data_IF_767004942704
#
_entry.id   IF_767004942704
#
_cell.length_a   1.000
_cell.length_b   1.000
_cell.length_c   1.000
_cell.angle_alpha   90.00
_cell.angle_beta   90.00
_cell.angle_gamma   90.00
#
_symmetry.space_group_name_H-M   'P 1'
#
loop_
_entity.id
_entity.type
_entity.pdbx_description
1 polymer ?
#
# COMPACT_ATOMS: atom_id res chain seq x y z
N UNK A 1 -49.81 -46.16 -11.63
CA UNK A 1 -49.18 -46.77 -12.96
C UNK A 1 -49.24 -45.21 -14.10
N UNK A 2 -47.90 -44.44 -14.42
CA UNK A 2 -48.14 -43.34 -15.12
C UNK A 2 -47.68 -44.12 -16.59
N UNK A 3 -48.04 -43.33 -17.91
CA UNK A 3 -48.02 -44.10 -18.89
C UNK A 3 -46.90 -43.21 -19.54
N UNK A 4 -46.02 -43.49 -20.54
CA UNK A 4 -44.99 -42.78 -21.07
C UNK A 4 -45.46 -41.89 -22.34
N UNK A 5 -45.88 -40.97 -22.79
CA UNK A 5 -46.26 -40.57 -24.12
C UNK A 5 -44.91 -39.97 -24.52
N UNK A 6 -44.71 -40.39 -26.07
CA UNK A 6 -43.74 -40.21 -26.84
C UNK A 6 -44.50 -39.13 -27.95
N UNK A 7 -44.00 -38.13 -27.86
CA UNK A 7 -44.49 -36.95 -28.78
C UNK A 7 -42.92 -37.18 -30.33
N UNK A 8 -44.02 -37.20 -31.37
CA UNK A 8 -43.34 -37.07 -33.07
C UNK A 8 -42.02 -35.34 -32.85
N UNK A 9 -40.85 -36.03 -33.04
CA UNK A 9 -40.31 -34.21 -33.07
C UNK A 9 -39.90 -34.28 -34.73
N UNK A 10 -41.00 -32.90 -35.10
CA UNK A 10 -41.14 -32.29 -36.60
C UNK A 10 -40.00 -31.89 -37.30
N UNK A 11 -39.79 -32.16 -38.09
CA UNK A 11 -38.94 -31.96 -39.26
C UNK A 11 -38.94 -30.48 -39.35
N UNK A 12 -37.57 -29.74 -39.17
CA UNK A 12 -36.90 -28.74 -39.97
C UNK A 12 -37.60 -27.35 -40.60
N UNK A 13 -37.96 -26.68 -38.99
CA UNK A 13 -37.57 -25.02 -39.68
C UNK A 13 -36.32 -24.96 -40.65
N UNK A 14 -37.13 -24.65 -41.90
CA UNK A 14 -36.52 -23.74 -43.39
C UNK A 14 -37.22 -22.79 -43.11
N UNK A 15 -35.93 -21.94 -42.49
CA UNK A 15 -36.25 -19.98 -42.57
C UNK A 15 -34.89 -19.64 -43.06
N UNK A 16 -34.52 -19.25 -44.07
CA UNK A 16 -33.54 -18.54 -44.82
C UNK A 16 -33.03 -17.56 -43.84
N UNK A 17 -31.52 -18.19 -43.55
CA UNK A 17 -30.31 -17.04 -43.19
C UNK A 17 -29.76 -16.20 -44.08
N UNK A 18 -30.14 -15.15 -44.16
CA UNK A 18 -29.65 -14.05 -45.31
C UNK A 18 -28.22 -13.82 -44.91
N UNK A 19 -27.48 -14.63 -46.19
CA UNK A 19 -26.26 -14.76 -46.12
C UNK A 19 -25.53 -13.66 -46.32
N UNK A 20 -25.57 -12.92 -45.20
CA UNK A 20 -24.36 -11.48 -46.01
C UNK A 20 -22.98 -11.78 -46.48
N UNK A 21 -22.96 -11.74 -47.64
CA UNK A 21 -22.06 -11.70 -48.43
C UNK A 21 -21.42 -10.15 -48.56
N UNK A 22 -20.80 -9.96 -47.79
CA UNK A 22 -19.65 -8.91 -47.78
C UNK A 22 -18.79 -8.85 -49.10
N UNK A 23 -19.65 -7.97 -50.02
CA UNK A 23 -18.49 -7.49 -51.03
C UNK A 23 -17.75 -6.42 -50.67
N UNK A 24 -16.48 -6.57 -50.46
CA UNK A 24 -15.30 -6.17 -50.33
C UNK A 24 -14.93 -5.31 -51.48
N UNK A 25 -15.28 -4.17 -51.90
CA UNK A 25 -14.49 -3.25 -52.90
C UNK A 25 -13.04 -3.11 -52.47
N UNK A 26 -12.56 -4.46 -52.99
CA UNK A 26 -11.09 -4.26 -52.31
C UNK A 26 -10.12 -3.29 -53.09
N UNK A 27 -10.29 -2.69 -54.44
CA UNK A 27 -8.98 -1.91 -54.96
C UNK A 27 -9.25 -0.61 -55.88
N UNK A 28 -10.55 0.39 -55.41
CA UNK A 28 -10.05 1.34 -55.88
C UNK A 28 -9.60 2.45 -54.70
N UNK A 29 -9.52 3.00 -53.53
CA UNK A 29 -9.22 3.68 -52.68
C UNK A 29 -7.87 3.52 -51.78
N UNK A 30 -7.36 2.52 -52.07
CA UNK A 30 -6.14 2.40 -51.58
C UNK A 30 -4.86 3.34 -51.69
N UNK A 31 -4.64 3.92 -52.63
CA UNK A 31 -3.62 4.29 -53.28
C UNK A 31 -3.71 6.11 -52.74
N UNK A 32 -4.08 6.47 -51.90
CA UNK A 32 -3.76 7.97 -50.95
C UNK A 32 -3.73 7.61 -49.39
N UNK A 33 -4.39 6.60 -49.25
CA UNK A 33 -4.49 6.35 -47.63
C UNK A 33 -2.86 5.92 -46.74
N UNK A 34 -2.07 6.74 -45.78
CA UNK A 34 -0.79 5.88 -45.17
C UNK A 34 -1.55 4.71 -44.65
N UNK A 35 -0.24 3.54 -44.85
CA UNK A 35 -1.01 2.31 -44.33
C UNK A 35 -0.95 2.31 -42.85
N UNK A 36 -2.22 1.86 -42.18
CA UNK A 36 -2.50 1.98 -40.62
C UNK A 36 -2.06 0.40 -40.52
N UNK A 37 -1.22 0.23 -40.12
CA UNK A 37 -1.24 -1.22 -39.44
C UNK A 37 -1.43 -1.43 -38.09
N UNK A 38 -2.12 -2.47 -37.58
CA UNK A 38 -2.83 -2.64 -36.51
C UNK A 38 -1.46 -2.78 -35.36
N UNK A 39 -1.70 -2.47 -33.80
CA UNK A 39 -0.89 -2.54 -33.33
C UNK A 39 -0.21 -4.24 -33.19
N UNK A 40 0.86 -4.30 -32.53
CA UNK A 40 1.42 -5.48 -32.47
C UNK A 40 1.35 -6.14 -30.71
N UNK A 41 -0.19 -6.74 -30.66
CA UNK A 41 -0.16 -6.89 -29.29
C UNK A 41 -0.77 -8.40 -29.30
N UNK A 42 -0.19 -9.25 -28.11
CA UNK A 42 -0.85 -10.93 -28.09
C UNK A 42 -2.28 -10.39 -27.93
N UNK A 43 -2.98 -11.45 -28.26
CA UNK A 43 -4.51 -11.94 -27.93
C UNK A 43 -5.01 -11.88 -26.58
N UNK A 44 -6.00 -11.61 -26.18
CA UNK A 44 -6.50 -10.88 -24.87
C UNK A 44 -7.08 -12.20 -24.20
N UNK A 45 -7.69 -12.92 -25.09
CA UNK A 45 -8.48 -14.35 -24.51
C UNK A 45 -7.81 -15.75 -24.50
N UNK A 46 -6.87 -15.59 -25.41
CA UNK A 46 -6.09 -16.79 -25.63
C UNK A 46 -5.70 -17.66 -24.35
N UNK A 47 -5.50 -18.88 -24.02
CA UNK A 47 -4.65 -19.41 -22.80
C UNK A 47 -3.23 -19.45 -22.96
N UNK A 48 -2.51 -18.52 -23.22
CA UNK A 48 -1.29 -18.32 -23.43
C UNK A 48 -0.21 -17.21 -22.10
N UNK A 49 0.69 -17.39 -21.80
CA UNK A 49 1.75 -16.50 -21.14
C UNK A 49 1.53 -14.82 -21.42
N UNK A 50 1.31 -14.99 -22.97
CA UNK A 50 1.52 -13.47 -23.29
C UNK A 50 0.23 -12.74 -23.51
N UNK A 51 -1.21 -13.40 -23.19
CA UNK A 51 -2.57 -12.68 -23.00
C UNK A 51 -2.62 -12.70 -21.68
N UNK A 52 -2.07 -13.99 -20.52
CA UNK A 52 -2.03 -13.27 -19.49
C UNK A 52 -1.63 -12.08 -18.62
N UNK A 53 -0.19 -11.68 -19.51
CA UNK A 53 0.35 -10.50 -18.87
C UNK A 53 -0.31 -9.22 -19.75
N UNK A 54 -0.87 -9.74 -20.79
CA UNK A 54 -1.78 -8.43 -21.25
C UNK A 54 -3.05 -7.90 -20.50
N UNK A 55 -3.99 -9.30 -20.16
CA UNK A 55 -4.35 -8.85 -19.31
C UNK A 55 -4.33 -8.06 -17.84
N UNK A 56 -3.00 -8.08 -17.46
CA UNK A 56 -3.10 -7.64 -16.56
C UNK A 56 -2.67 -6.24 -16.75
N UNK A 57 -1.74 -6.09 -17.70
CA UNK A 57 -1.24 -4.89 -18.13
C UNK A 57 -2.46 -3.78 -18.10
N UNK A 58 -3.73 -4.07 -18.70
CA UNK A 58 -4.85 -3.49 -19.26
C UNK A 58 -5.73 -3.17 -17.46
N UNK A 59 -5.58 -3.90 -17.13
CA UNK A 59 -5.86 -3.87 -15.33
C UNK A 59 -5.34 -2.94 -14.78
N UNK A 60 -3.86 -2.78 -15.16
CA UNK A 60 -3.05 -1.69 -14.33
C UNK A 60 -3.77 -0.30 -15.01
N UNK A 61 -3.61 -0.09 -16.02
CA UNK A 61 -4.14 1.10 -16.85
C UNK A 61 -5.62 1.69 -16.55
N UNK A 62 -6.45 0.91 -16.07
CA UNK A 62 -7.61 1.58 -15.78
C UNK A 62 -6.94 1.38 -14.44
N UNK A 63 -6.56 1.13 -13.06
CA UNK A 63 -6.07 1.38 -12.22
C UNK A 63 -5.28 2.64 -12.06
N UNK A 64 -4.74 3.05 -12.80
CA UNK A 64 -3.84 4.37 -13.26
C UNK A 64 -5.19 5.21 -13.23
N UNK A 65 -6.14 5.56 -13.89
CA UNK A 65 -7.29 6.27 -14.78
C UNK A 65 -8.11 6.45 -12.94
N UNK A 66 -8.32 5.34 -12.53
CA UNK A 66 -9.36 5.62 -11.25
C UNK A 66 -9.00 6.42 -10.01
N UNK A 67 -10.05 6.47 -8.98
CA UNK A 67 -9.67 7.25 -8.01
C UNK A 67 -8.86 6.30 -6.66
N UNK A 68 -8.40 7.22 -5.38
CA UNK A 68 -7.54 6.18 -4.42
C UNK A 68 -8.28 5.15 -4.02
N UNK A 69 -9.77 5.55 -3.52
CA UNK A 69 -10.18 4.63 -2.58
C UNK A 69 -11.09 3.41 -4.06
N UNK A 70 -11.26 3.44 -4.83
CA UNK A 70 -11.34 2.61 -6.24
C UNK A 70 -10.01 1.58 -6.22
N UNK A 71 -9.02 2.32 -6.12
CA UNK A 71 -7.68 1.85 -6.41
C UNK A 71 -7.42 0.87 -5.17
N UNK A 72 -7.49 0.97 -4.16
CA UNK A 72 -7.49 0.03 -2.86
C UNK A 72 -8.45 -0.97 -3.18
N UNK A 73 -9.85 -0.75 -3.25
CA UNK A 73 -10.77 -1.71 -3.18
C UNK A 73 -10.56 -2.81 -4.42
N UNK A 74 -9.83 -2.04 -5.52
CA UNK A 74 -9.63 -3.11 -7.11
C UNK A 74 -8.45 -3.63 -6.81
N UNK A 75 -7.22 -3.55 -6.28
CA UNK A 75 -5.84 -4.12 -5.25
C UNK A 75 -6.33 -4.86 -4.27
N UNK A 76 -7.24 -4.69 -3.12
CA UNK A 76 -7.46 -5.79 -2.41
C UNK A 76 -8.69 -6.59 -2.22
N UNK A 77 -9.30 -6.36 -3.61
CA UNK A 77 -10.57 -7.43 -3.78
C UNK A 77 -9.90 -8.79 -3.80
N UNK A 78 -9.14 -9.37 -4.10
CA UNK A 78 -8.40 -10.97 -4.33
C UNK A 78 -7.84 -11.37 -3.08
N UNK A 79 -8.59 -12.24 -2.22
CA UNK A 79 -7.37 -12.41 -1.06
C UNK A 79 -7.01 -13.75 -1.39
N UNK A 80 -5.44 -13.97 -1.89
CA UNK A 80 -4.78 -15.22 -1.62
C UNK A 80 -3.95 -15.09 -0.35
N UNK A 81 -3.39 -16.28 -0.03
CA UNK A 81 -2.37 -16.70 0.67
C UNK A 81 -1.07 -15.90 0.82
N UNK A 82 -0.64 -15.04 1.95
CA UNK A 82 0.11 -14.48 1.80
C UNK A 82 1.50 -14.19 3.14
N UNK A 83 2.19 -14.06 3.01
CA UNK A 83 3.31 -14.25 4.32
C UNK A 83 2.55 -12.90 5.11
N UNK A 84 2.86 -13.18 6.49
CA UNK A 84 2.38 -12.15 7.90
C UNK A 84 4.02 -11.76 8.37
N UNK A 85 3.75 -10.83 8.00
CA UNK A 85 5.20 -9.38 8.49
C UNK A 85 5.19 -9.56 9.88
N UNK A 86 5.88 -9.57 10.99
CA UNK A 86 5.73 -8.68 12.39
C UNK A 86 7.06 -8.52 12.60
N UNK A 87 6.43 -6.52 12.55
CA UNK A 87 7.38 -5.63 12.90
C UNK A 87 8.17 -6.36 14.18
N UNK A 88 7.86 -6.73 15.42
CA UNK A 88 8.41 -7.04 16.61
C UNK A 88 8.46 -8.54 16.29
N UNK A 89 9.51 -9.06 15.92
CA UNK A 89 9.63 -10.16 15.92
C UNK A 89 10.89 -10.92 16.59
N UNK A 90 11.09 -12.30 16.87
CA UNK A 90 12.30 -12.97 17.52
C UNK A 90 12.93 -13.38 16.65
N UNK A 91 13.10 -13.62 15.37
CA UNK A 91 13.73 -14.07 14.40
C UNK A 91 14.91 -13.80 14.14
N UNK A 92 16.31 -14.22 14.49
CA UNK A 92 17.64 -14.15 14.34
C UNK A 92 17.72 -13.53 12.92
N UNK A 93 18.39 -11.80 13.25
CA UNK A 93 18.86 -11.35 11.79
C UNK A 93 17.88 -11.15 11.04
N UNK A 94 16.27 -10.63 11.63
CA UNK A 94 15.50 -10.28 11.28
C UNK A 94 15.49 -8.98 10.33
N UNK A 95 16.32 -8.28 10.39
CA UNK A 95 16.70 -6.79 9.79
C UNK A 95 17.76 -7.51 8.39
N UNK A 96 17.88 -8.17 8.15
CA UNK A 96 18.77 -8.35 6.70
C UNK A 96 17.57 -9.16 6.23
N UNK A 97 16.56 -9.65 6.28
CA UNK A 97 14.96 -10.53 5.69
C UNK A 97 14.62 -9.11 5.16
N UNK A 98 14.34 -8.61 6.09
CA UNK A 98 13.53 -7.20 6.16
C UNK A 98 13.76 -6.01 4.79
N UNK A 99 14.91 -5.72 5.04
CA UNK A 99 15.64 -4.94 3.93
C UNK A 99 15.43 -6.07 2.77
N UNK A 100 15.75 -7.31 2.41
CA UNK A 100 15.43 -8.21 1.02
C UNK A 100 14.08 -8.23 0.37
N UNK A 101 13.11 -8.03 1.57
CA UNK A 101 11.61 -8.00 1.52
C UNK A 101 11.26 -6.56 1.16
N UNK A 102 11.47 -5.62 1.66
CA UNK A 102 11.29 -4.20 1.71
C UNK A 102 12.12 -3.38 0.12
N UNK A 103 13.09 -4.36 -0.30
CA UNK A 103 14.45 -3.63 -0.88
C UNK A 103 14.67 -2.30 -0.50
N UNK A 104 15.17 -2.28 0.86
CA UNK A 104 15.43 -1.43 1.77
C UNK A 104 17.31 -1.43 1.79
N UNK A 105 17.85 -0.51 2.29
CA UNK A 105 19.60 -0.40 2.63
C UNK A 105 19.45 0.31 3.90
N UNK A 106 20.17 -0.47 5.15
CA UNK A 106 20.72 0.61 6.22
C UNK A 106 21.91 0.91 5.90
N UNK A 107 21.52 2.19 6.54
CA UNK A 107 22.57 3.55 6.41
C UNK A 107 22.81 3.84 8.11
N UNK A 108 24.19 3.75 8.20
CA UNK A 108 24.40 4.09 9.92
C UNK A 108 24.38 5.69 9.79
N UNK A 109 23.29 5.85 11.35
CA UNK A 109 23.69 7.36 11.51
C UNK A 109 22.22 8.05 11.34
N UNK A 110 21.95 9.26 11.39
CA UNK A 110 21.04 10.52 10.91
C UNK A 110 21.68 10.79 9.32
N UNK A 111 20.41 10.86 8.68
CA UNK A 111 20.43 12.11 7.37
C UNK A 111 21.61 12.94 7.37
N UNK A 112 22.35 13.15 6.22
CA UNK A 112 23.44 14.34 6.15
C UNK A 112 22.64 15.68 6.62
N UNK A 113 21.37 16.01 6.57
CA UNK A 113 20.40 16.93 6.79
C UNK A 113 20.56 17.47 8.01
N UNK A 114 20.67 16.58 9.06
CA UNK A 114 20.26 16.92 10.25
C UNK A 114 21.95 16.84 10.64
N UNK A 115 22.86 16.27 10.37
CA UNK A 115 24.30 16.35 10.83
C UNK A 115 25.17 17.48 9.89
N UNK A 116 25.00 17.95 9.14
CA UNK A 116 25.58 18.95 8.58
C UNK A 116 25.52 20.39 9.15
N UNK A 117 24.25 20.58 9.78
CA UNK A 117 23.86 21.73 10.78
C UNK A 117 24.98 21.66 11.67
N UNK A 118 25.80 20.72 12.27
CA UNK A 118 26.90 21.23 13.13
C UNK A 118 28.14 21.89 12.79
N UNK A 119 28.04 21.82 11.44
CA UNK A 119 29.22 22.72 10.53
C UNK A 119 29.12 24.64 10.36
N UNK A 120 28.35 25.36 11.51
CA UNK A 120 28.60 26.39 11.33
C UNK A 120 27.53 27.45 10.68
N UNK A 121 26.98 26.81 9.95
CA UNK A 121 25.64 27.82 9.44
C UNK A 121 24.20 27.57 9.59
N UNK A 122 23.81 26.65 9.92
CA UNK A 122 22.39 26.04 10.23
C UNK A 122 21.95 25.17 11.32
N UNK A 123 22.49 25.47 12.52
CA UNK A 123 21.91 24.73 13.50
C UNK A 123 20.68 25.77 13.83
N UNK A 124 19.61 25.18 13.35
CA UNK A 124 18.45 25.62 14.05
C UNK A 124 18.94 25.91 15.69
N UNK A 125 19.18 27.06 16.68
CA UNK A 125 19.48 27.17 17.95
C UNK A 125 18.36 26.92 18.56
N UNK A 126 17.63 26.09 19.35
CA UNK A 126 16.89 25.35 19.66
C UNK A 126 16.89 26.33 20.99
N UNK A 127 15.70 27.27 21.09
CA UNK A 127 16.62 28.22 22.46
C UNK A 127 16.25 27.37 23.55
N UNK A 128 17.69 27.51 24.68
CA UNK A 128 18.25 27.13 25.42
C UNK A 128 17.00 27.33 26.60
N UNK A 129 15.96 28.09 26.19
CA UNK A 129 14.87 28.27 27.18
C UNK A 129 13.76 26.72 27.41
N UNK A 130 13.93 26.84 25.89
CA UNK A 130 12.81 25.67 25.35
C UNK A 130 13.42 23.97 25.48
N UNK A 131 14.69 23.85 25.47
CA UNK A 131 15.49 22.90 25.76
C UNK A 131 14.77 22.63 27.22
N UNK A 132 15.15 23.80 28.29
CA UNK A 132 15.35 23.45 29.15
C UNK A 132 13.93 23.37 30.15
N UNK A 133 13.02 23.17 29.00
CA UNK A 133 11.51 23.11 29.94
C UNK A 133 11.16 22.21 29.07
N UNK A 134 11.38 21.63 28.14
CA UNK A 134 11.78 20.31 27.56
C UNK A 134 11.81 18.54 28.68
N UNK A 135 13.33 19.48 28.75
CA UNK A 135 13.76 18.74 30.14
C UNK A 135 13.36 18.37 31.28
N UNK A 136 12.63 19.57 31.87
CA UNK A 136 11.63 19.31 32.90
C UNK A 136 10.33 18.81 32.64
N UNK A 137 9.99 19.07 31.38
CA UNK A 137 8.71 17.99 31.19
C UNK A 137 8.76 16.67 31.38
N UNK A 138 10.29 16.29 30.71
CA UNK A 138 10.83 14.94 30.74
C UNK A 138 10.81 13.89 32.21
N UNK A 139 11.72 14.90 32.72
CA UNK A 139 11.69 14.84 34.32
C UNK A 139 10.76 14.55 35.01
N UNK A 140 9.74 15.72 34.60
CA UNK A 140 8.37 15.31 35.72
C UNK A 140 7.55 13.90 35.39
N UNK A 141 7.64 13.73 34.01
CA UNK A 141 6.90 12.48 33.63
C UNK A 141 7.53 11.25 34.29
N UNK A 142 8.78 11.25 34.13
CA UNK A 142 9.37 10.42 34.44
C UNK A 142 8.92 9.94 36.07
N UNK A 143 9.51 11.18 36.83
CA UNK A 143 9.33 11.21 38.48
C UNK A 143 7.64 10.79 38.46
N UNK A 144 6.73 10.78 37.79
CA UNK A 144 5.08 10.96 37.74
C UNK A 144 4.92 9.25 37.54
N UNK A 145 5.76 8.69 36.25
CA UNK A 145 4.96 7.55 36.35
C UNK A 145 5.99 6.40 37.03
N UNK A 146 6.25 6.64 37.96
CA UNK A 146 8.09 5.86 39.07
C UNK A 146 7.63 5.84 40.34
N UNK A 147 7.62 7.30 40.89
CA UNK A 147 7.64 7.71 42.40
C UNK A 147 6.21 8.54 42.55
N UNK A 148 5.81 9.03 42.29
CA UNK A 148 4.55 9.83 42.68
C UNK A 148 3.83 9.00 42.06
N UNK A 149 3.04 8.42 41.22
CA UNK A 149 1.86 7.59 40.73
C UNK A 149 2.30 6.06 41.58
N UNK A 150 1.01 6.32 42.89
CA UNK A 150 1.22 5.16 43.53
C UNK A 150 0.56 4.07 43.02
N UNK A 151 1.66 2.77 42.55
CA UNK A 151 0.77 1.75 41.26
C UNK A 151 1.22 0.48 42.57
N UNK A 152 0.41 -0.18 42.39
CA UNK A 152 0.95 -1.65 43.09
C UNK A 152 1.72 -2.45 42.43
N UNK A 153 3.00 -3.27 43.06
CA UNK A 153 4.00 -3.53 42.68
C UNK A 153 3.31 -5.18 40.86
N UNK A 154 3.80 -4.44 39.60
CA UNK A 154 3.56 -4.85 38.87
C UNK A 154 4.40 -6.16 38.51
N UNK A 155 3.74 -7.21 37.75
CA UNK A 155 4.31 -8.60 37.44
C UNK A 155 5.50 -8.17 36.03
N UNK A 156 6.52 -8.70 35.92
CA UNK A 156 7.43 -9.02 34.99
C UNK A 156 6.67 -8.52 33.75
N UNK A 157 5.58 -9.22 33.28
CA UNK A 157 5.36 -9.32 32.18
C UNK A 157 4.19 -8.14 32.04
N UNK A 158 3.68 -7.27 32.81
CA UNK A 158 3.08 -6.60 32.84
C UNK A 158 3.64 -4.82 32.98
N UNK A 159 4.91 -4.94 33.36
CA UNK A 159 6.05 -3.89 33.55
C UNK A 159 5.78 -2.93 32.23
N UNK A 160 6.02 -3.13 30.96
CA UNK A 160 5.70 -2.32 29.97
C UNK A 160 4.36 -1.83 29.67
N UNK A 161 3.27 -2.44 30.00
CA UNK A 161 1.84 -1.68 29.91
C UNK A 161 2.19 -1.12 30.95
N UNK A 162 2.36 -1.03 32.13
CA UNK A 162 1.79 -0.52 33.40
C UNK A 162 2.78 0.84 33.33
N UNK A 163 4.25 0.86 33.33
CA UNK A 163 5.01 1.48 33.34
C UNK A 163 5.35 2.08 31.82
N UNK A 164 5.88 1.81 31.27
CA UNK A 164 6.53 1.56 29.91
C UNK A 164 4.93 3.35 28.96
N UNK A 165 4.50 2.21 28.92
CA UNK A 165 3.73 2.74 27.93
C UNK A 165 2.77 4.00 28.49
N UNK A 166 2.62 4.66 29.90
CA UNK A 166 2.16 5.59 29.80
C UNK A 166 2.81 6.50 30.08
N UNK A 167 4.09 6.30 30.41
CA UNK A 167 5.09 7.23 30.54
C UNK A 167 5.79 8.04 28.81
N UNK A 168 5.78 6.67 27.74
CA UNK A 168 5.71 7.43 26.47
C UNK A 168 4.39 8.34 26.08
N UNK A 169 3.61 7.93 26.46
CA UNK A 169 2.07 8.55 26.02
C UNK A 169 2.52 10.03 26.84
N UNK A 170 3.00 10.36 28.18
CA UNK A 170 2.85 11.32 28.66
C UNK A 170 4.19 12.15 28.19
N UNK A 171 5.52 11.42 28.13
CA UNK A 171 6.19 12.29 27.11
C UNK A 171 5.96 13.00 26.26
N UNK A 172 5.20 12.45 24.94
CA UNK A 172 5.04 12.59 23.62
C UNK A 172 3.64 13.64 23.48
N UNK A 173 3.08 13.52 24.52
CA UNK A 173 1.67 14.71 24.78
C UNK A 173 2.25 15.80 25.22
N UNK A 174 3.42 15.96 26.53
CA UNK A 174 3.75 16.49 26.81
C UNK A 174 4.66 17.73 25.76
N UNK A 175 5.48 16.77 25.18
CA UNK A 175 6.59 17.53 24.09
C UNK A 175 5.90 17.90 22.63
N UNK A 176 4.04 17.30 22.31
CA UNK A 176 3.70 18.14 21.70
C UNK A 176 2.80 19.25 21.77
N UNK A 177 2.75 19.54 23.06
CA UNK A 177 2.10 20.52 23.05
C UNK A 177 3.10 22.10 23.55
N UNK A 178 4.29 21.85 24.17
CA UNK A 178 5.32 22.33 24.02
C UNK A 178 5.85 22.72 22.93
N UNK A 179 6.12 21.75 21.92
CA UNK A 179 6.43 22.09 20.66
C UNK A 179 5.41 22.95 19.49
N UNK A 180 4.31 22.52 20.10
CA UNK A 180 3.51 23.17 18.66
C UNK A 180 3.26 24.54 18.38
N UNK A 181 4.17 25.63 19.68
CA UNK A 181 4.17 27.20 19.40
C UNK A 181 5.28 27.26 18.56
N UNK A 182 6.23 26.20 18.14
CA UNK A 182 7.31 26.34 17.28
C UNK A 182 7.39 25.96 16.05
N UNK A 183 6.58 24.64 15.88
CA UNK A 183 5.62 24.04 14.72
C UNK A 183 4.42 24.17 15.08
N UNK A 184 3.54 24.33 14.05
CA UNK A 184 2.50 24.59 13.54
C UNK A 184 1.87 23.48 13.14
N UNK A 185 2.48 22.48 12.63
CA UNK A 185 1.74 21.36 11.97
C UNK A 185 1.94 20.34 13.14
N UNK A 186 2.05 20.40 14.51
CA UNK A 186 2.29 19.44 15.33
C UNK A 186 1.21 19.76 15.98
#
# INVERSE_FOLDING_TARGET
MASCSRLPLHPLLSSTSARLVCNRNVQVEASTAKSLYPPILPSRTAKSKSAKRRVAIEFFEQLRACTVQEKIRALTRVQRKKYVIYPQTFALNADKWYQHYTKTAYVSGLPEKYTASTNAESAVVVNESVLSEVRSVVCDSLLQERWYMKKGKAFTHKEQEQFVAPLLRNIVCGLKNLLAKENSVL
#
